data_IF_864103223269
#
_entry.id   IF_864103223269
#
_cell.length_a   1.000
_cell.length_b   1.000
_cell.length_c   1.000
_cell.angle_alpha   90.00
_cell.angle_beta   90.00
_cell.angle_gamma   90.00
#
_symmetry.space_group_name_H-M   'P 1'
#
loop_
_entity.id
_entity.type
_entity.pdbx_description
1 polymer ?
#
# COMPACT_ATOMS: atom_id res chain seq x y z
N UNK A 1 3.92 19.72 3.32
CA UNK A 1 3.83 18.47 2.65
C UNK A 1 4.63 17.97 2.34
N UNK A 2 4.39 16.57 2.39
CA UNK A 2 5.85 15.67 2.73
C UNK A 2 6.69 15.37 1.07
N UNK A 3 8.08 15.93 1.16
CA UNK A 3 8.92 15.40 0.14
C UNK A 3 9.76 14.04 0.29
N UNK A 4 9.24 13.14 -0.75
CA UNK A 4 10.78 11.91 -0.53
C UNK A 4 11.73 12.84 -0.92
N UNK A 5 12.83 12.41 -0.08
CA UNK A 5 14.34 12.76 -0.76
C UNK A 5 14.65 11.07 -0.89
N UNK A 6 14.84 10.92 -2.36
CA UNK A 6 16.03 9.52 -2.49
C UNK A 6 17.28 9.39 -1.86
N UNK A 7 17.06 8.84 -0.86
CA UNK A 7 18.07 8.60 -0.17
C UNK A 7 18.28 7.44 -0.65
N UNK A 8 19.31 6.67 -1.10
CA UNK A 8 19.85 5.29 -1.75
C UNK A 8 20.08 4.19 -0.81
N UNK A 9 19.76 4.90 0.58
CA UNK A 9 19.88 3.46 2.03
C UNK A 9 18.40 3.01 2.12
N UNK A 10 17.76 2.89 0.73
CA UNK A 10 16.07 2.37 1.54
C UNK A 10 16.37 0.38 1.76
N UNK A 11 17.46 -0.05 1.38
CA UNK A 11 17.38 -1.65 1.53
C UNK A 11 17.63 -1.73 3.08
N UNK A 12 18.18 -0.64 3.86
CA UNK A 12 18.53 -1.41 5.27
C UNK A 12 17.13 -1.07 6.16
N UNK A 13 16.29 -0.78 5.68
CA UNK A 13 15.17 -0.35 6.35
C UNK A 13 13.60 -1.38 6.14
N UNK A 14 13.61 -2.20 5.80
CA UNK A 14 12.66 -3.38 5.35
C UNK A 14 12.17 -4.01 6.59
N UNK A 15 10.92 -4.07 6.78
CA UNK A 15 10.47 -4.91 7.70
C UNK A 15 8.76 -5.69 7.20
N UNK A 16 9.64 -6.78 6.35
CA UNK A 16 8.51 -7.35 5.89
C UNK A 16 8.39 -6.30 4.39
N UNK A 17 7.18 -6.19 4.17
CA UNK A 17 6.54 -5.09 3.22
C UNK A 17 6.31 -3.79 3.52
N UNK A 18 7.29 -3.38 4.23
CA UNK A 18 7.15 -2.47 5.07
C UNK A 18 8.72 -1.15 4.85
N UNK A 19 8.39 -0.34 4.22
CA UNK A 19 9.94 0.08 3.91
C UNK A 19 9.32 1.25 4.90
N UNK A 20 11.21 2.37 5.80
CA UNK A 20 11.00 3.67 6.15
C UNK A 20 11.34 4.59 4.80
N UNK A 21 10.81 5.10 4.78
CA UNK A 21 11.02 6.31 4.00
C UNK A 21 11.21 7.53 4.63
N UNK A 22 12.59 8.23 4.73
CA UNK A 22 13.30 9.61 5.50
C UNK A 22 12.42 10.77 3.95
N UNK A 23 12.11 11.69 4.60
CA UNK A 23 11.49 13.01 3.59
C UNK A 23 11.76 14.37 4.55
N UNK A 24 11.21 15.19 4.17
CA UNK A 24 11.60 16.46 4.81
C UNK A 24 9.71 17.04 4.94
N UNK A 25 9.64 17.72 6.38
CA UNK A 25 8.11 18.39 6.17
C UNK A 25 8.78 19.88 6.25
N UNK A 26 8.18 20.63 4.97
CA UNK A 26 8.11 21.52 4.96
C UNK A 26 6.59 22.73 4.84
N UNK A 27 6.52 23.66 5.83
CA UNK A 27 5.26 25.00 6.06
C UNK A 27 6.26 26.31 5.84
N UNK A 28 5.52 26.95 5.16
CA UNK A 28 5.26 28.80 5.56
C UNK A 28 4.49 29.26 6.33
N UNK A 29 5.34 30.14 7.23
CA UNK A 29 5.19 30.47 8.23
C UNK A 29 5.36 32.50 8.16
N UNK A 30 4.45 32.94 8.47
CA UNK A 30 4.43 34.64 8.69
C UNK A 30 5.14 34.62 10.18
N UNK A 31 6.11 35.53 10.13
CA UNK A 31 6.96 35.98 11.56
C UNK A 31 7.22 37.46 11.59
N UNK A 32 7.62 37.43 12.70
CA UNK A 32 7.82 39.67 12.80
C UNK A 32 8.85 39.60 12.18
N UNK A 33 9.55 38.77 11.76
CA UNK A 33 11.42 38.90 10.69
C UNK A 33 11.26 38.56 9.23
N UNK A 34 9.59 38.50 8.89
CA UNK A 34 9.56 38.27 7.60
C UNK A 34 8.30 36.73 7.04
N UNK A 35 8.34 36.27 6.30
CA UNK A 35 7.91 34.94 5.45
C UNK A 35 9.14 34.60 5.96
N UNK A 36 9.39 32.94 6.60
CA UNK A 36 9.88 32.06 6.85
C UNK A 36 9.38 30.24 6.66
N UNK A 37 10.53 30.07 5.69
CA UNK A 37 9.61 28.21 5.90
C UNK A 37 10.72 27.51 6.85
N UNK A 38 9.69 26.89 8.05
CA UNK A 38 9.94 25.92 8.51
C UNK A 38 9.99 24.51 8.08
N UNK A 39 11.26 24.05 7.98
CA UNK A 39 12.46 22.96 7.42
C UNK A 39 12.42 22.54 8.89
N UNK A 40 11.72 20.56 8.76
CA UNK A 40 12.24 19.56 9.73
C UNK A 40 12.37 18.42 8.88
N UNK A 41 13.04 17.14 9.50
CA UNK A 41 13.01 15.83 8.72
C UNK A 41 11.86 15.25 9.36
N UNK A 42 11.67 13.93 8.60
CA UNK A 42 10.34 13.44 8.47
C UNK A 42 10.71 11.81 8.34
N UNK A 43 9.81 10.94 8.81
CA UNK A 43 9.66 9.41 8.12
C UNK A 43 8.58 9.38 8.12
N UNK A 44 8.24 8.25 7.03
CA UNK A 44 7.07 7.65 7.46
C UNK A 44 6.85 6.27 6.51
N UNK A 45 6.66 5.12 7.46
CA UNK A 45 6.41 3.79 6.36
C UNK A 45 5.76 3.66 5.07
N UNK A 46 6.06 2.98 4.35
CA UNK A 46 5.38 2.72 2.96
C UNK A 46 5.68 1.40 2.55
N UNK A 47 4.89 0.95 1.77
CA UNK A 47 4.52 -0.28 0.82
C UNK A 47 5.75 -0.37 0.06
N UNK A 48 6.16 -1.48 0.31
CA UNK A 48 7.57 -2.14 -0.75
C UNK A 48 6.66 -2.69 -2.21
N UNK A 49 5.17 -3.20 -2.14
CA UNK A 49 4.72 -3.50 -3.31
C UNK A 49 4.82 -4.47 -3.39
N UNK A 50 4.82 -5.54 -4.77
CA UNK A 50 5.05 -7.10 -4.56
C UNK A 50 3.65 -7.79 -4.76
N UNK A 51 3.61 -9.57 -4.89
CA UNK A 51 2.70 -10.16 -4.92
C UNK A 51 1.85 -9.75 -3.72
N UNK A 52 0.56 -9.45 -4.27
CA UNK A 52 -0.23 -9.54 -2.71
C UNK A 52 -0.31 -10.83 -2.53
N UNK A 53 -0.68 -12.00 -3.47
CA UNK A 53 -0.57 -13.21 -2.86
C UNK A 53 0.37 -13.33 -1.72
N UNK A 54 1.93 -13.26 -1.73
CA UNK A 54 2.75 -13.61 -0.92
C UNK A 54 2.41 -12.61 0.37
N UNK A 55 2.00 -11.25 0.12
CA UNK A 55 1.34 -10.08 1.52
C UNK A 55 0.56 -11.16 1.94
N UNK A 56 -0.64 -11.55 1.27
CA UNK A 56 -2.01 -11.66 2.20
C UNK A 56 -1.67 -13.13 2.80
N UNK A 57 -0.59 -14.42 2.78
CA UNK A 57 -0.66 -15.27 3.14
C UNK A 57 0.58 -15.20 4.46
N UNK A 58 1.21 -14.16 4.28
CA UNK A 58 1.85 -13.63 5.35
C UNK A 58 1.07 -13.01 6.70
N UNK A 59 0.38 -11.97 6.47
CA UNK A 59 -0.38 -11.63 7.21
C UNK A 59 -1.61 -12.86 7.61
N UNK A 60 -2.11 -13.85 6.93
CA UNK A 60 -2.51 -15.05 6.98
C UNK A 60 -2.17 -15.77 8.10
N UNK A 61 -1.15 -16.30 8.08
CA UNK A 61 -0.09 -17.01 9.08
C UNK A 61 0.18 -16.19 10.56
N UNK A 62 0.53 -14.87 10.15
CA UNK A 62 0.48 -14.46 11.51
C UNK A 62 -0.96 -14.33 12.22
N UNK A 63 -1.87 -13.95 11.63
CA UNK A 63 -3.30 -14.21 12.52
C UNK A 63 -3.65 -15.60 12.81
N UNK A 64 -3.44 -16.56 11.96
CA UNK A 64 -3.72 -18.22 12.51
C UNK A 64 -3.33 -18.28 13.45
N UNK A 65 -2.01 -18.03 13.85
CA UNK A 65 -1.81 -18.17 15.29
C UNK A 65 -2.69 -17.84 16.38
N UNK A 66 -3.27 -16.77 16.19
CA UNK A 66 -4.33 -16.06 17.08
C UNK A 66 -5.68 -16.39 16.83
N UNK A 67 -6.08 -16.51 15.70
CA UNK A 67 -7.41 -16.37 15.69
C UNK A 67 -7.76 -18.13 14.37
N UNK A 68 -8.56 -19.26 14.96
CA UNK A 68 -8.98 -20.39 14.52
C UNK A 68 -9.80 -20.11 13.74
N UNK A 69 -10.99 -19.23 14.04
CA UNK A 69 -12.14 -19.27 13.38
C UNK A 69 -11.58 -18.87 12.14
N UNK A 70 -12.17 -19.53 10.57
CA UNK A 70 -12.03 -19.13 9.31
C UNK A 70 -12.57 -17.85 8.82
N UNK A 71 -13.89 -17.69 9.39
CA UNK A 71 -14.63 -16.85 8.86
C UNK A 71 -14.32 -15.05 9.60
N UNK A 72 -13.82 -15.58 11.12
CA UNK A 72 -13.22 -14.29 12.14
C UNK A 72 -11.92 -13.82 11.05
N UNK A 73 -10.99 -14.78 11.06
CA UNK A 73 -9.86 -14.67 10.39
C UNK A 73 -10.09 -13.62 8.70
N UNK A 74 -11.40 -14.24 7.84
CA UNK A 74 -11.24 -13.09 6.79
C UNK A 74 -11.81 -12.06 7.01
N UNK A 75 -12.79 -11.91 8.37
CA UNK A 75 -13.29 -10.82 8.55
C UNK A 75 -11.79 -9.63 9.29
N UNK A 76 -10.82 -10.59 9.57
CA UNK A 76 -9.76 -9.59 10.04
C UNK A 76 -8.69 -9.16 8.79
N UNK A 77 -8.85 -10.24 8.08
CA UNK A 77 -7.88 -9.95 6.71
C UNK A 77 -8.24 -8.96 6.24
N UNK A 78 -9.70 -8.50 5.99
CA UNK A 78 -10.52 -7.79 4.86
C UNK A 78 -10.50 -6.64 5.57
N UNK A 79 -10.24 -6.01 6.87
CA UNK A 79 -9.67 -5.10 7.67
C UNK A 79 -8.79 -4.27 7.43
N UNK A 80 -7.89 -5.77 7.34
CA UNK A 80 -5.95 -5.23 7.70
C UNK A 80 -6.14 -4.53 5.90
N UNK A 81 -6.83 -5.11 4.90
CA UNK A 81 -6.47 -5.07 3.52
C UNK A 81 -7.47 -3.90 2.99
N UNK A 82 -8.14 -3.32 3.95
CA UNK A 82 -9.39 -2.04 3.52
C UNK A 82 -8.21 -0.98 2.79
N UNK A 83 -8.65 -0.14 1.93
CA UNK A 83 -7.81 1.06 1.50
C UNK A 83 -6.64 0.57 0.88
N UNK A 84 -5.89 -0.75 0.48
CA UNK A 84 -4.62 -0.89 0.10
C UNK A 84 -5.15 -0.49 -1.56
N UNK A 85 -4.08 0.11 -2.38
CA UNK A 85 -4.10 -0.31 -3.95
C UNK A 85 -3.23 -1.12 -4.22
N UNK A 86 -4.20 -1.60 -5.03
CA UNK A 86 -3.62 -2.22 -5.86
C UNK A 86 -4.12 -2.45 -7.39
N UNK A 87 -2.80 -3.06 -8.46
CA UNK A 87 -3.22 -3.50 -9.76
C UNK A 87 -3.16 -4.87 -10.41
N UNK A 88 -3.85 -5.04 -11.51
CA UNK A 88 -4.24 -6.38 -12.17
C UNK A 88 -3.23 -6.39 -13.17
N UNK A 89 -3.24 -7.80 -13.75
CA UNK A 89 -2.26 -8.46 -14.72
C UNK A 89 -3.45 -8.87 -16.21
N UNK A 90 -4.45 -9.01 -15.66
CA UNK A 90 -5.12 -9.70 -16.68
C UNK A 90 -5.49 -9.50 -18.00
N UNK A 91 -5.74 -7.91 -18.14
CA UNK A 91 -6.89 -7.31 -19.16
C UNK A 91 -5.46 -6.95 -20.07
N UNK A 92 -4.03 -7.43 -19.92
CA UNK A 92 -2.64 -7.30 -21.01
C UNK A 92 -2.50 -5.43 -20.65
N UNK A 93 -3.36 -4.76 -19.83
CA UNK A 93 -3.00 -3.71 -19.06
C UNK A 93 -3.25 -3.18 -17.73
N UNK A 94 -1.95 -2.65 -17.27
CA UNK A 94 -2.27 -2.51 -15.40
C UNK A 94 -3.60 -1.41 -15.17
N UNK A 95 -4.42 -2.20 -14.67
CA UNK A 95 -5.67 -1.97 -14.25
C UNK A 95 -5.59 -1.59 -12.62
N UNK A 96 -5.81 -0.63 -11.99
CA UNK A 96 -5.39 0.14 -10.56
C UNK A 96 -7.08 0.01 -9.97
N UNK A 97 -6.50 -0.31 -8.76
CA UNK A 97 -7.95 -0.88 -8.04
C UNK A 97 -7.95 -0.23 -6.20
N UNK A 98 -8.74 -0.08 -5.27
CA UNK A 98 -8.97 0.00 -3.88
C UNK A 98 -9.33 -1.05 -3.40
N UNK A 99 -9.07 -1.47 -2.78
CA UNK A 99 -9.77 -2.44 -1.80
C UNK A 99 -10.50 -1.99 -0.49
N UNK A 100 -11.94 -2.47 -1.08
CA UNK A 100 -12.89 -2.25 -0.26
C UNK A 100 -13.48 -3.03 0.76
N UNK A 101 -13.31 -4.23 0.66
CA UNK A 101 -13.89 -5.48 0.90
C UNK A 101 -13.24 -6.94 0.56
N UNK A 102 -13.43 -8.47 1.36
CA UNK A 102 -12.66 -9.19 0.54
C UNK A 102 -14.28 -10.36 0.46
N UNK A 103 -14.10 -11.13 -0.70
CA UNK A 103 -15.36 -12.09 -0.60
C UNK A 103 -14.99 -13.07 0.52
N UNK A 104 -16.56 -13.99 0.59
CA UNK A 104 -16.32 -14.89 1.80
C UNK A 104 -15.87 -16.54 1.42
N UNK A 105 -15.90 -17.04 -0.49
CA UNK A 105 -15.57 -17.63 -0.41
C UNK A 105 -14.56 -17.29 -0.89
N UNK A 106 -13.57 -18.70 -1.11
CA UNK A 106 -12.44 -18.46 -2.14
C UNK A 106 -12.53 -18.57 -4.12
N UNK A 107 -11.87 -18.34 -5.13
CA UNK A 107 -12.47 -17.90 -6.51
C UNK A 107 -12.89 -19.47 -7.44
N UNK A 108 -12.69 -20.54 -6.55
CA UNK A 108 -13.82 -21.81 -6.87
C UNK A 108 -14.85 -22.03 -6.52
N UNK A 109 -15.57 -21.43 -5.27
CA UNK A 109 -16.48 -21.48 -5.22
C UNK A 109 -16.92 -20.24 -5.27
N UNK A 110 -16.24 -19.12 -5.16
CA UNK A 110 -17.09 -17.35 -5.21
C UNK A 110 -17.89 -17.38 -6.42
N UNK A 111 -19.31 -17.28 -6.63
CA UNK A 111 -19.74 -17.32 -8.07
C UNK A 111 -20.29 -15.72 -8.19
N UNK A 112 -20.47 -15.40 -9.31
CA UNK A 112 -21.39 -14.13 -9.77
C UNK A 112 -22.25 -14.16 -10.67
N UNK A 113 -23.28 -13.59 -10.82
CA UNK A 113 -24.41 -13.86 -12.40
C UNK A 113 -23.29 -12.82 -13.67
N UNK A 114 -23.72 -13.90 -14.64
CA UNK A 114 -23.05 -13.10 -16.21
C UNK A 114 -24.28 -13.28 -17.29
N UNK A 115 -24.48 -12.23 -17.96
CA UNK A 115 -25.43 -12.03 -19.14
C UNK A 115 -24.62 -12.87 -20.23
N UNK A 116 -25.34 -14.09 -20.76
CA UNK A 116 -24.57 -14.54 -21.75
C UNK A 116 -25.88 -14.64 -22.81
N UNK A 117 -26.01 -13.51 -23.54
CA UNK A 117 -27.06 -13.51 -24.51
C UNK A 117 -28.60 -13.60 -24.45
N UNK A 118 -28.45 -12.58 -23.34
CA UNK A 118 -30.04 -12.52 -22.58
C UNK A 118 -30.59 -13.52 -21.62
N UNK A 119 -29.61 -14.56 -21.31
CA UNK A 119 -29.47 -15.70 -19.63
C UNK A 119 -28.80 -15.32 -19.04
N UNK A 120 -29.28 -15.06 -17.64
CA UNK A 120 -28.74 -14.63 -16.69
C UNK A 120 -27.85 -16.20 -16.19
N UNK A 121 -26.93 -16.21 -15.77
CA UNK A 121 -25.98 -17.70 -15.76
C UNK A 121 -24.71 -17.44 -14.64
N UNK A 122 -24.90 -18.61 -13.58
CA UNK A 122 -23.99 -18.46 -12.53
C UNK A 122 -22.87 -18.80 -12.69
N UNK A 123 -21.54 -18.58 -12.97
CA UNK A 123 -20.15 -18.36 -13.18
C UNK A 123 -19.52 -18.46 -11.79
N UNK A 124 -18.24 -19.49 -11.24
CA UNK A 124 -16.90 -19.46 -10.77
C UNK A 124 -16.51 -18.13 -11.16
N UNK A 125 -15.72 -17.58 -10.11
CA UNK A 125 -14.89 -16.68 -10.67
C UNK A 125 -13.40 -17.13 -11.02
N UNK A 126 -13.17 -18.84 -10.73
CA UNK A 126 -12.02 -19.63 -11.04
C UNK A 126 -12.47 -19.92 -12.54
N UNK A 127 -13.59 -20.43 -12.94
CA UNK A 127 -14.18 -20.92 -14.22
C UNK A 127 -13.97 -19.44 -15.51
N UNK A 128 -14.67 -18.48 -15.03
CA UNK A 128 -14.74 -17.27 -15.52
C UNK A 128 -13.40 -16.81 -16.09
N UNK A 129 -12.66 -16.40 -15.04
CA UNK A 129 -11.14 -15.83 -15.69
C UNK A 129 -10.17 -17.23 -16.30
N UNK A 130 -10.73 -18.84 -17.08
CA UNK A 130 -10.19 -19.62 -17.14
C UNK A 130 -10.69 -19.71 -18.68
N UNK A 131 -12.15 -19.32 -18.77
CA UNK A 131 -12.69 -18.88 -19.98
C UNK A 131 -12.18 -17.83 -20.62
N UNK A 132 -12.97 -16.47 -20.09
CA UNK A 132 -12.57 -15.36 -20.57
C UNK A 132 -11.21 -14.51 -21.05
N UNK A 133 -10.35 -14.91 -20.25
CA UNK A 133 -9.11 -14.67 -19.83
C UNK A 133 -7.87 -15.87 -19.99
N UNK A 134 -8.50 -16.71 -20.36
CA UNK A 134 -7.05 -18.09 -20.55
C UNK A 134 -5.83 -18.18 -19.44
N UNK A 135 -6.65 -17.39 -18.13
CA UNK A 135 -6.00 -17.71 -16.63
C UNK A 135 -6.33 -18.63 -15.95
N UNK A 136 -5.71 -20.02 -15.32
CA UNK A 136 -5.69 -21.13 -14.66
C UNK A 136 -5.42 -20.52 -13.22
N UNK A 137 -6.51 -20.23 -12.52
CA UNK A 137 -6.05 -19.66 -11.03
C UNK A 137 -5.80 -21.13 -10.10
N UNK A 138 -4.98 -21.37 -10.19
CA UNK A 138 -4.34 -22.50 -9.32
C UNK A 138 -4.67 -22.30 -7.50
N UNK A 139 -4.54 -21.29 -7.19
CA UNK A 139 -4.54 -20.83 -5.26
C UNK A 139 -5.85 -20.52 -5.42
N UNK A 140 -6.41 -21.09 -4.59
CA UNK A 140 -7.99 -21.27 -4.04
C UNK A 140 -7.97 -21.31 -2.71
N UNK A 141 -6.64 -20.94 -1.76
CA UNK A 141 -6.77 -20.50 -0.34
C UNK A 141 -6.92 -19.41 0.23
N UNK A 142 -7.25 -18.04 -0.37
CA UNK A 142 -7.48 -17.15 -0.46
C UNK A 142 -8.79 -16.31 -0.92
N UNK A 143 -9.58 -15.44 -0.46
CA UNK A 143 -10.62 -15.17 -1.01
C UNK A 143 -10.59 -14.05 -1.94
N UNK A 144 -11.55 -13.70 -2.69
CA UNK A 144 -11.17 -12.81 -3.99
C UNK A 144 -11.49 -11.36 -3.03
N UNK A 145 -10.30 -10.31 -3.91
CA UNK A 145 -10.88 -8.74 -3.58
C UNK A 145 -12.20 -8.19 -4.05
N UNK A 146 -12.81 -7.51 -3.54
CA UNK A 146 -13.82 -6.59 -3.69
C UNK A 146 -13.20 -5.01 -3.85
N UNK A 147 -13.47 -4.73 -5.01
CA UNK A 147 -13.13 -3.36 -5.21
C UNK A 147 -14.16 -2.06 -4.75
N UNK A 148 -15.57 -2.82 -5.20
CA UNK A 148 -16.55 -2.12 -4.82
C UNK A 148 -17.88 -3.02 -4.81
N UNK A 149 -18.46 -2.18 -3.64
CA UNK A 149 -19.36 -2.79 -2.93
C UNK A 149 -20.65 -2.76 -3.52
N UNK A 150 -21.17 -2.03 -4.52
CA UNK A 150 -22.64 -2.25 -5.17
C UNK A 150 -22.41 -2.89 -6.48
N UNK A 151 -21.30 -3.31 -6.77
CA UNK A 151 -21.35 -3.93 -7.95
C UNK A 151 -20.36 -5.26 -7.74
N UNK A 152 -20.70 -6.60 -7.97
CA UNK A 152 -20.04 -7.48 -8.13
C UNK A 152 -18.88 -8.01 -9.15
N UNK A 153 -18.02 -7.03 -8.44
CA UNK A 153 -16.25 -7.48 -8.88
C UNK A 153 -15.73 -8.62 -7.82
N UNK A 154 -15.48 -8.92 -8.55
CA UNK A 154 -14.65 -10.70 -7.64
C UNK A 154 -12.98 -10.46 -8.16
N UNK A 155 -12.28 -10.16 -7.90
CA UNK A 155 -10.27 -10.09 -8.50
C UNK A 155 -9.67 -11.45 -7.75
N UNK A 156 -9.41 -12.53 -7.98
CA UNK A 156 -8.90 -13.30 -7.53
C UNK A 156 -7.81 -13.07 -7.13
N UNK A 157 -6.95 -12.95 -6.22
CA UNK A 157 -5.72 -12.60 -5.43
C UNK A 157 -4.22 -12.84 -5.91
N UNK A 158 -4.31 -13.89 -6.74
CA UNK A 158 -2.92 -14.40 -8.00
C UNK A 158 -3.22 -13.13 -9.10
N UNK A 159 -4.01 -12.45 -9.15
CA UNK A 159 -4.33 -11.51 -10.97
C UNK A 159 -4.10 -10.26 -10.11
N UNK A 160 -3.36 -9.81 -8.86
CA UNK A 160 -3.61 -8.72 -8.43
C UNK A 160 -1.69 -8.70 -8.17
N UNK A 161 -1.81 -7.32 -7.72
CA UNK A 161 -0.30 -6.73 -7.29
C UNK A 161 -0.51 -5.87 -6.40
N UNK A 162 0.07 -5.56 -5.65
CA UNK A 162 -0.14 -4.27 -4.41
C UNK A 162 1.42 -3.25 -4.83
N UNK A 163 0.50 -2.03 -4.80
CA UNK A 163 1.10 -1.08 -5.28
C UNK A 163 2.13 -0.39 -4.73
N UNK A 164 3.65 -0.04 -5.37
CA UNK A 164 4.58 0.44 -4.46
C UNK A 164 4.16 1.46 -4.06
N UNK A 165 5.02 2.36 -3.42
CA UNK A 165 5.15 3.49 -2.88
C UNK A 165 3.85 4.20 -1.90
N UNK A 166 3.10 3.50 -1.68
CA UNK A 166 1.65 3.96 -0.69
C UNK A 166 1.99 4.12 0.48
N UNK A 167 1.44 4.96 1.49
CA UNK A 167 1.95 5.34 2.37
C UNK A 167 1.29 4.45 3.78
N UNK A 168 1.34 3.51 4.39
CA UNK A 168 1.21 2.68 5.49
C UNK A 168 0.75 3.68 7.39
N UNK A 169 -0.85 3.23 6.64
CA UNK A 169 -1.58 4.15 8.09
C UNK A 169 -0.64 3.65 9.40
N UNK A 170 -0.57 4.71 10.26
CA UNK A 170 -0.28 4.65 11.48
C UNK A 170 -1.32 3.19 12.32
N UNK A 171 -2.38 3.36 11.83
CA UNK A 171 -3.28 2.08 12.56
C UNK A 171 -2.74 0.44 12.20
N UNK A 172 -2.29 0.66 11.62
CA UNK A 172 -1.75 -0.94 10.47
C UNK A 172 -0.54 -1.35 11.00
N UNK A 173 0.40 -0.58 11.62
CA UNK A 173 1.85 -0.31 12.24
C UNK A 173 1.57 -1.41 13.46
N UNK A 174 2.15 -2.56 13.23
CA UNK A 174 2.51 -3.52 14.28
C UNK A 174 3.44 -3.05 15.52
N UNK A 175 3.37 -3.34 16.75
CA UNK A 175 4.17 -3.04 18.04
C UNK A 175 6.00 -3.16 17.42
N UNK A 176 6.18 -4.37 16.96
CA UNK A 176 7.51 -4.40 16.34
C UNK A 176 7.44 -3.64 15.14
N UNK A 177 7.16 -3.36 14.39
CA UNK A 177 7.48 -2.47 12.82
C UNK A 177 7.37 -1.05 13.83
N UNK A 178 6.71 -0.72 14.62
CA UNK A 178 6.46 0.65 15.04
C UNK A 178 8.00 0.78 16.31
N UNK A 179 8.27 0.13 16.87
CA UNK A 179 9.66 0.34 17.53
C UNK A 179 10.61 -0.07 16.79
N UNK A 180 10.79 -0.70 15.31
CA UNK A 180 11.74 -0.72 14.75
C UNK A 180 12.03 0.76 13.91
N UNK A 181 10.96 1.54 13.23
CA UNK A 181 10.81 2.61 12.82
C UNK A 181 10.86 4.01 14.08
N UNK A 182 10.62 3.57 15.48
CA UNK A 182 11.08 4.57 16.23
C UNK A 182 12.57 4.46 16.56
N UNK A 183 13.04 3.76 16.34
CA UNK A 183 15.01 3.07 16.58
C UNK A 183 15.36 3.54 15.33
N UNK A 184 14.76 3.44 14.27
CA UNK A 184 15.60 3.87 13.26
C UNK A 184 15.34 5.67 13.22
N UNK A 185 14.60 6.23 13.42
CA UNK A 185 14.35 7.52 13.35
C UNK A 185 14.44 8.37 14.77
N UNK A 186 14.72 7.70 15.81
CA UNK A 186 14.99 8.21 16.93
C UNK A 186 16.64 8.16 17.67
N UNK A 187 17.63 7.22 16.98
CA UNK A 187 18.74 6.93 17.25
C UNK A 187 19.68 7.99 16.45
N UNK A 188 19.33 9.26 16.43
CA UNK A 188 20.16 10.60 15.62
C UNK A 188 20.24 11.40 16.68
N UNK A 189 21.71 11.73 16.78
CA UNK A 189 22.16 12.48 17.72
C UNK A 189 21.31 14.35 17.45
N UNK A 190 21.77 15.43 18.26
CA UNK A 190 20.84 16.73 17.58
C UNK A 190 21.59 17.03 16.48
N UNK A 191 23.14 17.18 16.14
CA UNK A 191 24.52 17.20 15.21
C UNK A 191 23.60 16.67 13.95
N UNK A 192 23.30 15.37 13.97
CA UNK A 192 22.98 14.51 12.60
C UNK A 192 21.53 15.10 12.02
N UNK A 193 21.42 15.73 13.22
CA UNK A 193 19.38 15.69 12.79
C UNK A 193 19.77 17.42 12.43
N UNK A 194 20.60 18.27 12.52
CA UNK A 194 20.80 19.59 11.88
C UNK A 194 21.56 19.34 10.61
N UNK A 195 22.64 18.28 10.29
CA UNK A 195 23.48 18.24 8.98
C UNK A 195 22.09 17.93 7.96
N UNK A 196 21.06 16.62 8.68
CA UNK A 196 19.93 16.12 7.73
C UNK A 196 19.30 17.41 7.44
N UNK A 197 19.17 18.21 8.18
CA UNK A 197 17.93 19.35 8.16
C UNK A 197 18.67 20.59 7.10
N UNK A 198 20.17 20.84 7.01
CA UNK A 198 20.46 21.62 6.01
C UNK A 198 20.75 20.95 4.59
N UNK A 199 21.16 19.82 4.37
CA UNK A 199 20.62 18.88 3.21
C UNK A 199 19.24 19.35 2.78
N UNK A 200 18.62 19.50 3.29
CA UNK A 200 16.88 19.46 3.21
C UNK A 200 16.93 20.86 2.07
N UNK A 201 17.37 21.36 3.18
CA UNK A 201 17.34 22.96 2.69
C UNK A 201 17.80 23.19 1.31
N UNK A 202 19.20 22.60 1.25
CA UNK A 202 20.06 22.54 0.02
C UNK A 202 18.49 22.18 -1.12
N UNK A 203 18.48 20.69 -0.83
CA UNK A 203 17.72 20.33 -1.84
C UNK A 203 16.36 20.84 -2.33
N UNK A 204 15.94 21.38 -1.46
CA UNK A 204 14.48 22.25 -1.71
C UNK A 204 14.79 23.54 -2.20
N UNK A 205 15.87 23.83 -2.41
CA UNK A 205 16.12 25.06 -3.07
C UNK A 205 16.55 25.11 -4.45
N UNK A 206 17.51 23.88 -5.07
CA UNK A 206 17.53 23.68 -6.09
C UNK A 206 16.33 22.74 -6.88
N UNK A 207 15.42 22.11 -6.13
CA UNK A 207 14.34 21.48 -6.96
C UNK A 207 13.38 22.78 -6.95
N UNK A 208 13.46 23.67 -6.30
CA UNK A 208 11.91 24.80 -6.48
C UNK A 208 12.64 25.90 -7.62
N UNK A 209 14.19 25.90 -7.53
CA UNK A 209 15.05 26.94 -8.48
C UNK A 209 14.32 27.49 -9.43
N UNK A 210 13.69 26.81 -10.41
CA UNK A 210 12.54 26.91 -11.53
C UNK A 210 11.34 27.86 -11.25
N UNK A 211 11.28 27.12 -10.42
CA UNK A 211 9.63 27.96 -10.20
C UNK A 211 9.77 28.82 -9.58
N UNK A 212 10.71 29.19 -8.67
CA UNK A 212 11.16 30.35 -7.74
C UNK A 212 11.47 31.91 -8.25
N UNK A 213 12.10 31.45 -9.49
CA UNK A 213 12.42 32.23 -10.79
C UNK A 213 11.14 33.09 -11.35
N UNK A 214 10.39 32.48 -10.75
CA UNK A 214 9.15 33.50 -11.78
C UNK A 214 7.89 34.42 -10.95
N UNK A 215 8.49 34.48 -9.83
CA UNK A 215 8.19 35.16 -8.55
C UNK A 215 9.29 36.14 -8.55
N UNK A 216 10.49 36.30 -9.39
CA UNK A 216 11.05 37.17 -8.70
C UNK A 216 11.08 38.42 -9.96
#
# INVERSE_FOLDING_TARGET
MYARVNIDNAAHNNVGYKQVVFGHYQSTRLTKIGPTILVDRSATAFFTGGSLKDFMYNMKNQLSQRVRNETKLIEILAKECKGLRVYTHHLGYKRSYTIKDLSRFPPDRQTFEIDENGRKRQVSVKDYFKAQYKKDITDTGLPCLIPQANKPIYLPIEMCTLHPDQPVSRAKLDSFSTSKMVRACGSQSPVERFDAIEEAVRTINETSAPYLNEFS
#
